data_IF_732004295240
#
_entry.id   IF_732004295240
#
_cell.length_a   1.000
_cell.length_b   1.000
_cell.length_c   1.000
_cell.angle_alpha   90.00
_cell.angle_beta   90.00
_cell.angle_gamma   90.00
#
_symmetry.space_group_name_H-M   'P 1'
#
loop_
_entity.id
_entity.type
_entity.pdbx_description
1 polymer ?
#
# COMPACT_ATOMS: atom_id res chain seq x y z
N UNK A 1 3.96 8.50 33.16
CA UNK A 1 3.56 7.99 31.66
C UNK A 1 5.35 7.43 31.57
N UNK A 2 4.88 6.04 31.82
CA UNK A 2 6.38 4.90 31.19
C UNK A 2 6.29 5.90 29.73
N UNK A 3 7.89 6.32 29.06
CA UNK A 3 8.25 6.92 27.94
C UNK A 3 8.38 5.47 27.60
N UNK A 4 7.99 4.93 26.82
CA UNK A 4 7.99 3.41 25.88
C UNK A 4 8.81 3.92 24.81
N UNK A 5 10.13 3.47 24.81
CA UNK A 5 10.90 3.92 23.99
C UNK A 5 10.11 2.54 22.43
N UNK A 6 10.11 3.21 21.53
CA UNK A 6 9.31 2.78 19.93
C UNK A 6 10.39 2.73 19.27
N UNK A 7 10.52 1.26 18.87
CA UNK A 7 11.27 0.83 17.66
C UNK A 7 10.83 0.46 16.79
N UNK A 8 10.49 0.79 15.69
CA UNK A 8 9.55 0.26 14.42
C UNK A 8 11.14 0.09 13.44
N UNK A 9 11.04 -1.22 12.41
CA UNK A 9 11.50 -1.42 11.58
C UNK A 9 10.82 -1.72 10.35
N UNK A 10 10.89 -0.79 9.35
CA UNK A 10 9.98 -0.83 8.26
C UNK A 10 10.57 -1.64 7.31
N UNK A 11 10.33 -3.08 6.39
CA UNK A 11 10.39 -3.51 5.32
C UNK A 11 9.75 -2.98 4.20
N UNK A 12 10.41 -2.61 3.02
CA UNK A 12 9.61 -2.78 1.50
C UNK A 12 10.29 -3.55 0.52
N UNK A 13 9.26 -3.54 0.16
CA UNK A 13 9.63 -4.35 -0.59
C UNK A 13 9.56 -3.76 -2.16
N UNK A 14 10.77 -3.41 -2.29
CA UNK A 14 11.20 -2.96 -4.04
C UNK A 14 11.25 -3.53 -5.12
N UNK A 15 10.62 -4.36 -5.49
CA UNK A 15 10.24 -5.15 -6.69
C UNK A 15 8.72 -4.28 -7.64
N UNK A 16 9.02 -5.15 -8.95
CA UNK A 16 8.56 -3.95 -9.73
C UNK A 16 6.85 -3.86 -9.59
N UNK A 17 6.03 -4.45 -8.91
CA UNK A 17 4.79 -4.99 -8.34
C UNK A 17 4.54 -3.56 -7.52
N UNK A 18 5.60 -3.60 -6.58
CA UNK A 18 5.59 -2.38 -5.24
C UNK A 18 6.46 -1.10 -5.73
N UNK A 19 6.62 -1.05 -6.75
CA UNK A 19 7.36 0.50 -7.49
C UNK A 19 6.74 1.72 -6.94
N UNK A 20 4.85 1.99 -7.38
CA UNK A 20 3.59 2.58 -6.78
C UNK A 20 4.29 3.07 -5.68
N UNK A 21 4.15 1.89 -4.63
CA UNK A 21 4.18 1.95 -3.28
C UNK A 21 5.06 2.84 -3.13
N UNK A 22 6.49 2.41 -3.41
CA UNK A 22 8.03 3.22 -3.12
C UNK A 22 7.52 4.53 -3.54
N UNK A 23 6.99 4.98 -4.76
CA UNK A 23 6.89 6.25 -5.59
C UNK A 23 6.38 6.75 -3.96
N UNK A 24 4.93 6.44 -3.28
CA UNK A 24 4.29 6.91 -2.33
C UNK A 24 5.12 7.53 -1.20
N UNK A 25 5.39 6.67 -0.97
CA UNK A 25 6.36 6.35 0.32
C UNK A 25 7.70 7.67 0.24
N UNK A 26 8.06 7.19 -0.88
CA UNK A 26 9.34 8.74 -1.07
C UNK A 26 8.83 10.08 -0.88
N UNK A 27 7.52 10.38 -1.72
CA UNK A 27 6.34 11.50 -2.04
C UNK A 27 6.58 12.17 -0.07
N UNK A 28 6.05 11.32 0.58
CA UNK A 28 5.63 11.87 1.79
C UNK A 28 6.89 11.63 3.15
N UNK A 29 7.68 10.66 2.62
CA UNK A 29 8.38 10.40 4.05
C UNK A 29 8.83 11.57 4.95
N UNK A 30 9.18 12.30 4.61
CA UNK A 30 10.07 13.40 5.36
C UNK A 30 8.98 14.31 6.46
N UNK A 31 7.48 14.47 5.95
CA UNK A 31 6.84 15.05 6.46
C UNK A 31 5.86 13.84 7.35
N UNK A 32 6.24 12.60 7.29
CA UNK A 32 5.63 11.45 7.95
C UNK A 32 6.70 11.20 8.91
N UNK A 33 7.98 11.20 8.63
CA UNK A 33 9.21 10.81 10.19
C UNK A 33 9.06 12.10 10.46
N UNK A 34 9.02 13.24 10.13
CA UNK A 34 9.39 14.54 10.93
C UNK A 34 7.88 14.16 12.34
N UNK A 35 6.75 13.98 11.99
CA UNK A 35 5.39 14.02 12.69
C UNK A 35 5.77 13.13 13.38
N UNK A 36 6.03 11.76 12.88
CA UNK A 36 6.41 10.67 14.08
C UNK A 36 7.77 11.02 15.26
N UNK A 37 8.55 11.62 14.81
CA UNK A 37 9.58 12.02 15.38
C UNK A 37 8.62 13.18 16.49
N UNK A 38 8.53 13.99 15.82
CA UNK A 38 7.78 15.25 17.16
C UNK A 38 6.89 14.81 18.08
N UNK A 39 5.73 13.85 17.22
CA UNK A 39 4.79 13.76 18.30
C UNK A 39 4.99 12.18 19.44
N UNK A 40 6.20 10.97 19.01
CA UNK A 40 5.87 9.94 19.83
C UNK A 40 7.65 9.98 20.05
N UNK A 41 7.57 10.45 21.60
CA UNK A 41 8.99 10.33 21.98
C UNK A 41 10.18 9.03 21.92
N UNK A 42 11.05 9.42 21.55
CA UNK A 42 12.45 8.32 21.62
C UNK A 42 11.99 7.26 20.53
N UNK A 43 11.23 7.34 19.74
CA UNK A 43 11.16 6.65 18.43
C UNK A 43 12.47 6.75 17.83
N UNK A 44 12.55 4.92 17.51
CA UNK A 44 13.72 4.85 16.32
C UNK A 44 13.09 4.08 15.43
N UNK A 45 13.39 4.66 14.10
CA UNK A 45 13.11 4.08 12.88
C UNK A 45 14.04 3.38 12.01
N UNK A 46 14.15 2.07 11.84
CA UNK A 46 15.17 1.29 10.86
C UNK A 46 14.57 0.90 9.66
N UNK A 47 15.14 0.96 8.50
CA UNK A 47 14.58 0.53 7.19
C UNK A 47 15.49 -0.79 6.71
N UNK A 48 14.49 -1.95 6.08
CA UNK A 48 15.17 -2.31 4.87
C UNK A 48 14.26 -2.43 3.95
N UNK A 49 15.28 -2.30 2.80
CA UNK A 49 14.76 -2.24 1.48
C UNK A 49 14.72 -3.77 1.07
N UNK A 50 14.25 -4.76 0.25
CA UNK A 50 14.35 -5.58 0.06
C UNK A 50 14.29 -6.16 -1.50
N UNK A 51 14.68 -6.56 -2.58
CA UNK A 51 14.32 -7.65 -3.87
C UNK A 51 14.25 -8.70 -3.93
N UNK A 52 14.59 -9.40 -5.14
CA UNK A 52 14.99 -10.57 -4.40
C UNK A 52 16.52 -11.64 -4.70
N UNK A 53 16.99 -12.53 -4.62
CA UNK A 53 18.25 -13.31 -4.29
C UNK A 53 18.93 -12.94 -6.34
N UNK A 54 17.75 -13.04 -7.24
CA UNK A 54 18.19 -12.71 -8.67
C UNK A 54 18.80 -10.81 -9.07
N UNK A 55 18.12 -10.24 -8.00
CA UNK A 55 19.18 -8.82 -7.88
C UNK A 55 20.14 -8.53 -7.32
N UNK A 56 20.98 -9.57 -7.08
CA UNK A 56 21.99 -9.44 -6.36
C UNK A 56 23.38 -8.87 -7.07
N UNK A 57 23.20 -9.36 -9.09
CA UNK A 57 24.33 -8.58 -9.98
C UNK A 57 23.53 -7.47 -10.61
N UNK A 58 22.69 -7.08 -10.50
CA UNK A 58 22.00 -5.55 -10.89
C UNK A 58 21.38 -4.50 -10.26
N UNK A 59 21.18 -5.10 -8.80
CA UNK A 59 21.03 -3.96 -7.66
C UNK A 59 21.86 -4.19 -6.30
N UNK A 60 20.54 -4.97 -5.82
CA UNK A 60 20.62 -5.37 -4.39
C UNK A 60 19.99 -6.71 -3.98
N UNK A 61 20.14 -7.73 -3.07
CA UNK A 61 19.68 -8.14 -2.53
C UNK A 61 18.42 -7.85 -1.06
N UNK A 62 19.42 -7.16 -0.53
CA UNK A 62 18.59 -6.39 0.48
C UNK A 62 20.03 -5.19 1.27
N UNK A 63 19.13 -3.88 1.22
CA UNK A 63 19.99 -2.56 2.04
C UNK A 63 19.21 -2.47 3.31
N UNK A 64 20.05 -2.03 4.76
CA UNK A 64 19.49 -1.86 5.77
C UNK A 64 19.94 -0.56 6.42
N UNK A 65 18.95 -0.04 6.85
CA UNK A 65 19.71 1.60 7.56
C UNK A 65 19.03 0.86 8.86
N UNK A 66 20.03 0.62 9.84
CA UNK A 66 19.83 0.58 11.33
C UNK A 66 18.83 1.67 11.72
N UNK A 67 18.78 1.30 12.88
CA UNK A 67 17.78 2.29 14.13
C UNK A 67 18.29 3.42 14.59
N UNK A 68 17.52 4.81 13.92
CA UNK A 68 17.69 6.18 13.98
C UNK A 68 16.50 7.01 14.56
N UNK A 69 16.94 7.93 15.05
CA UNK A 69 16.21 9.05 15.45
C UNK A 69 16.42 10.43 14.75
N UNK A 70 17.66 9.88 13.79
CA UNK A 70 17.92 11.00 12.68
C UNK A 70 16.70 11.41 11.31
N UNK A 71 16.38 12.00 11.66
CA UNK A 71 14.83 12.45 10.26
C UNK A 71 15.75 12.61 8.96
N UNK A 72 17.19 13.35 8.83
CA UNK A 72 17.39 13.47 7.61
C UNK A 72 18.08 12.29 7.12
N UNK A 73 18.93 11.49 7.81
CA UNK A 73 19.40 10.38 7.57
C UNK A 73 18.34 8.80 7.22
N UNK A 74 17.30 9.12 7.72
CA UNK A 74 16.12 8.33 7.51
C UNK A 74 15.08 8.67 5.98
N UNK A 75 15.24 9.71 5.61
CA UNK A 75 14.93 10.27 4.70
C UNK A 75 15.85 10.33 3.56
N UNK A 76 17.52 10.54 3.32
CA UNK A 76 17.97 10.11 2.74
C UNK A 76 18.35 8.64 1.93
N UNK A 77 17.84 8.11 3.05
CA UNK A 77 18.37 6.24 3.02
C UNK A 77 16.88 6.23 1.43
N UNK A 78 15.76 6.18 2.31
CA UNK A 78 14.17 6.09 1.44
C UNK A 78 14.28 7.12 0.05
N UNK A 79 14.80 7.84 0.10
CA UNK A 79 15.00 8.50 -1.04
C UNK A 79 15.60 8.41 -2.44
N UNK A 80 17.02 7.61 -1.66
CA UNK A 80 18.24 7.28 -2.33
C UNK A 80 17.91 5.76 -2.98
N UNK A 81 17.38 4.79 -2.06
CA UNK A 81 16.95 3.59 -2.34
C UNK A 81 16.74 3.25 -3.79
N UNK A 82 17.43 2.31 -5.05
CA UNK A 82 17.14 2.08 -5.73
C UNK A 82 16.44 0.77 -6.04
N UNK A 83 14.71 0.99 -6.82
CA UNK A 83 14.07 0.00 -7.33
C UNK A 83 14.41 -1.52 -7.53
N UNK A 84 14.23 -2.40 -7.85
CA UNK A 84 14.56 -4.18 -7.74
C UNK A 84 14.13 -4.67 -8.44
N UNK A 85 13.79 -5.63 -9.47
CA UNK A 85 13.66 -6.24 -10.46
C UNK A 85 12.50 -7.52 -9.87
N UNK A 86 12.88 -8.07 -9.04
CA UNK A 86 12.15 -9.01 -8.65
C UNK A 86 12.61 -10.63 -8.94
N UNK A 87 12.77 -10.42 -10.42
CA UNK A 87 12.53 -11.15 -11.75
C UNK A 87 11.56 -12.52 -11.31
N UNK A 88 12.01 -13.53 -10.23
CA UNK A 88 10.86 -14.50 -10.52
C UNK A 88 10.06 -14.25 -8.77
N UNK A 89 8.84 -15.17 -8.73
CA UNK A 89 8.19 -14.61 -7.78
C UNK A 89 8.30 -16.59 -7.56
N UNK A 90 8.28 -16.94 -5.30
CA UNK A 90 8.43 -15.80 -4.37
C UNK A 90 9.25 -14.68 -4.99
N UNK A 91 9.35 -14.05 -3.43
CA UNK A 91 10.39 -12.97 -2.96
C UNK A 91 11.16 -13.17 -1.96
N UNK A 92 12.20 -12.58 -1.18
CA UNK A 92 12.87 -12.88 -0.48
C UNK A 92 12.68 -12.76 0.96
N UNK A 93 11.39 -12.63 1.53
CA UNK A 93 10.72 -12.13 2.63
C UNK A 93 11.46 -13.33 3.79
N UNK A 94 11.91 -14.13 3.54
CA UNK A 94 12.50 -15.08 4.82
C UNK A 94 13.94 -14.47 4.81
N UNK A 95 14.83 -14.10 4.13
CA UNK A 95 15.64 -12.98 4.68
C UNK A 95 15.54 -11.64 5.68
N UNK A 96 14.40 -11.00 4.83
CA UNK A 96 14.55 -9.84 5.77
C UNK A 96 13.65 -10.39 7.29
N UNK A 97 13.04 -11.20 7.32
CA UNK A 97 12.90 -11.97 8.87
C UNK A 97 14.59 -11.94 9.58
N UNK A 98 15.00 -12.66 8.93
CA UNK A 98 16.58 -13.05 9.38
C UNK A 98 16.86 -11.55 9.62
N UNK A 99 17.15 -11.07 8.79
CA UNK A 99 18.27 -9.60 8.76
C UNK A 99 17.88 -9.07 9.84
N UNK A 100 16.26 -8.72 10.21
CA UNK A 100 16.04 -8.26 11.38
C UNK A 100 16.32 -8.49 12.43
N UNK A 101 16.67 -10.11 13.12
CA UNK A 101 17.10 -10.09 13.99
C UNK A 101 18.65 -9.44 14.44
N UNK A 102 19.29 -8.65 13.47
CA UNK A 102 20.67 -8.05 13.48
C UNK A 102 20.98 -6.70 14.02
N UNK A 103 19.91 -6.09 13.78
CA UNK A 103 19.13 -4.84 14.29
C UNK A 103 19.72 -4.33 15.00
N UNK A 104 20.00 -2.87 15.99
CA UNK A 104 20.41 -2.28 17.12
C UNK A 104 19.51 -2.22 18.14
N UNK A 105 18.75 -3.27 18.58
CA UNK A 105 17.47 -3.12 19.42
C UNK A 105 17.47 -2.75 20.73
N UNK A 106 17.11 -1.68 21.24
CA UNK A 106 16.75 -1.46 22.67
C UNK A 106 16.09 -3.01 23.64
N UNK A 107 17.09 -3.09 24.56
CA UNK A 107 16.59 -4.36 25.37
C UNK A 107 15.18 -3.94 25.67
N UNK A 108 14.48 -3.20 26.47
CA UNK A 108 12.99 -2.97 26.99
C UNK A 108 12.72 -1.91 25.99
N UNK A 109 12.68 -1.71 25.02
CA UNK A 109 11.88 -1.14 23.88
C UNK A 109 10.46 -2.04 23.27
N UNK A 110 9.44 -1.33 22.70
CA UNK A 110 8.36 -2.12 22.25
C UNK A 110 9.34 -1.81 20.82
N UNK A 111 8.92 -3.21 20.53
CA UNK A 111 9.94 -3.64 18.99
C UNK A 111 8.30 -4.14 17.88
N UNK A 112 9.35 -3.72 16.81
CA UNK A 112 8.06 -4.39 16.00
C UNK A 112 9.23 -4.02 14.35
N UNK A 113 8.75 -5.14 13.86
CA UNK A 113 9.07 -5.30 11.94
C UNK A 113 7.59 -5.11 11.35
N UNK A 114 7.44 -4.07 10.52
CA UNK A 114 5.93 -3.70 9.27
C UNK A 114 7.26 -4.29 8.30
N UNK A 115 6.58 -5.64 7.96
CA UNK A 115 6.83 -6.08 6.40
C UNK A 115 5.79 -5.80 5.32
N UNK A 116 5.97 -5.05 4.47
CA UNK A 116 5.23 -4.50 3.31
C UNK A 116 6.04 -5.10 1.87
N UNK A 117 5.09 -6.03 1.48
CA UNK A 117 5.60 -6.18 0.51
C UNK A 117 3.98 -7.05 -0.23
N UNK A 118 4.25 -8.20 -1.67
CA UNK A 118 2.50 -8.18 -1.93
C UNK A 118 2.99 -9.95 -2.64
N UNK A 119 3.55 -10.14 -2.08
CA UNK A 119 4.09 -12.21 -2.39
C UNK A 119 4.11 -13.06 -1.30
N UNK A 120 4.81 -14.26 -1.12
CA UNK A 120 5.24 -15.07 -0.33
C UNK A 120 6.37 -15.44 -0.10
N UNK A 121 7.37 -15.76 0.66
CA UNK A 121 8.65 -16.09 1.08
C UNK A 121 9.21 -16.98 -0.16
N UNK A 122 10.88 -17.45 -0.27
CA UNK A 122 11.17 -18.38 -0.75
C UNK A 122 11.00 -19.62 0.06
N UNK A 123 10.78 -20.88 -0.68
CA UNK A 123 10.67 -21.99 0.35
C UNK A 123 12.66 -22.44 0.54
N UNK A 124 13.02 -23.49 2.00
CA UNK A 124 13.97 -23.18 2.13
C UNK A 124 15.29 -24.00 1.03
N UNK A 125 14.48 -25.08 -0.15
CA UNK A 125 15.04 -25.45 -1.08
C UNK A 125 15.72 -24.60 -2.06
N UNK A 126 14.85 -22.77 -2.02
CA UNK A 126 15.24 -22.54 -3.44
C UNK A 126 15.72 -20.98 -3.00
N UNK A 127 15.74 -20.68 -2.03
CA UNK A 127 17.00 -19.90 -1.10
C UNK A 127 18.27 -20.29 -1.14
N UNK A 128 19.36 -19.44 -1.27
CA UNK A 128 20.57 -19.67 -1.30
C UNK A 128 21.20 -20.05 0.49
N UNK A 129 20.33 -19.23 1.33
CA UNK A 129 20.81 -19.17 3.03
C UNK A 129 20.26 -20.52 3.66
N UNK A 130 19.36 -21.13 2.90
CA UNK A 130 18.39 -22.41 3.12
C UNK A 130 17.37 -22.04 4.58
N UNK A 131 17.28 -20.63 4.64
CA UNK A 131 15.89 -20.02 5.41
C UNK A 131 14.71 -20.59 5.66
N UNK A 132 14.00 -20.47 6.58
CA UNK A 132 13.13 -20.87 7.05
C UNK A 132 11.95 -19.96 7.27
N UNK A 133 11.39 -19.38 6.32
CA UNK A 133 10.28 -18.17 7.11
C UNK A 133 9.89 -18.41 8.54
N UNK A 134 9.43 -19.82 8.23
CA UNK A 134 8.85 -20.03 10.37
C UNK A 134 9.88 -19.95 11.63
N UNK A 135 10.46 -20.39 10.99
CA UNK A 135 11.57 -20.37 12.28
C UNK A 135 12.16 -19.18 12.40
N UNK A 136 12.28 -18.20 11.13
CA UNK A 136 12.81 -16.89 11.23
C UNK A 136 11.99 -15.99 12.23
N UNK A 137 10.27 -16.37 11.68
CA UNK A 137 9.03 -15.53 13.06
C UNK A 137 9.54 -16.05 14.07
N UNK A 138 9.80 -17.11 14.45
CA UNK A 138 9.91 -17.79 15.73
C UNK A 138 10.82 -17.14 16.69
N UNK A 139 11.74 -16.78 16.03
CA UNK A 139 13.05 -15.96 16.72
C UNK A 139 12.97 -14.38 16.48
N UNK A 140 12.29 -13.64 15.88
CA UNK A 140 11.59 -12.56 16.22
C UNK A 140 10.77 -12.73 17.15
N UNK A 141 9.85 -13.51 17.51
CA UNK A 141 8.76 -13.53 18.26
C UNK A 141 9.35 -13.76 20.01
N UNK A 142 10.71 -14.70 20.07
CA UNK A 142 11.42 -14.68 21.45
C UNK A 142 12.38 -13.57 21.62
N UNK A 143 12.29 -12.87 20.20
CA UNK A 143 13.18 -11.43 20.87
C UNK A 143 12.44 -10.46 21.05
N UNK A 144 10.58 -10.70 21.35
CA UNK A 144 9.84 -9.65 21.62
C UNK A 144 9.30 -8.58 20.28
N UNK A 145 9.45 -9.06 19.55
CA UNK A 145 9.59 -8.35 18.29
C UNK A 145 7.90 -8.69 17.31
N UNK A 146 7.44 -7.84 17.36
CA UNK A 146 5.76 -7.82 16.93
C UNK A 146 5.93 -7.74 14.69
N UNK A 147 5.53 -8.55 14.80
CA UNK A 147 5.54 -8.44 12.97
C UNK A 147 4.36 -8.30 12.61
N UNK A 148 3.98 -6.87 12.20
CA UNK A 148 3.26 -6.17 11.14
C UNK A 148 3.06 -6.79 9.87
N UNK A 149 2.34 -7.61 9.42
CA UNK A 149 2.09 -8.48 8.20
C UNK A 149 1.23 -7.25 7.16
N UNK A 150 2.02 -6.36 6.08
CA UNK A 150 1.19 -5.13 5.28
C UNK A 150 1.24 -6.01 4.17
N UNK A 151 -0.11 -6.77 3.54
CA UNK A 151 -0.40 -7.07 2.37
C UNK A 151 -0.45 -5.96 1.42
N UNK A 152 0.13 -5.84 0.56
CA UNK A 152 0.02 -5.00 -1.02
C UNK A 152 -1.31 -5.73 -1.87
N UNK A 153 -1.81 -5.46 -2.84
CA UNK A 153 -2.57 -5.60 -3.88
C UNK A 153 -3.40 -7.13 -3.09
N UNK A 154 -3.51 -7.51 -2.10
CA UNK A 154 -4.59 -8.24 -1.84
C UNK A 154 -4.56 -9.88 -2.37
N UNK A 155 -3.34 -10.00 -2.77
CA UNK A 155 -2.83 -11.24 -3.63
C UNK A 155 -3.56 -12.49 -2.51
N UNK A 156 -4.49 -13.80 -3.09
CA UNK A 156 -5.03 -14.45 -2.35
C UNK A 156 -4.17 -15.64 -1.63
N UNK A 157 -3.22 -15.88 -2.58
CA UNK A 157 -2.18 -16.56 -2.28
C UNK A 157 -1.04 -16.42 -1.15
N UNK A 158 -0.95 -15.33 -0.88
CA UNK A 158 0.02 -14.68 0.31
C UNK A 158 -0.73 -14.30 1.35
N UNK A 159 -1.67 -14.08 1.56
CA UNK A 159 -2.67 -14.12 2.81
C UNK A 159 -2.26 -15.07 4.13
N UNK A 160 -2.20 -16.45 3.79
CA UNK A 160 -1.89 -16.92 4.58
C UNK A 160 -0.35 -17.20 5.29
N UNK A 161 0.35 -16.31 4.25
CA UNK A 161 2.02 -15.97 4.62
C UNK A 161 1.79 -15.02 5.82
N UNK A 162 1.14 -14.05 5.18
CA UNK A 162 0.89 -12.39 5.94
C UNK A 162 0.40 -12.62 7.61
N UNK A 163 -0.33 -13.47 7.63
CA UNK A 163 -1.64 -13.81 8.70
C UNK A 163 -0.91 -14.84 9.80
N UNK A 164 0.18 -15.39 9.16
CA UNK A 164 0.51 -16.51 9.75
C UNK A 164 2.11 -15.69 10.82
N UNK A 165 2.43 -14.99 10.16
CA UNK A 165 4.06 -13.60 10.83
C UNK A 165 2.73 -13.08 11.67
N UNK A 166 2.10 -12.27 11.48
CA UNK A 166 1.27 -11.49 12.29
C UNK A 166 0.84 -12.30 13.74
N UNK A 167 -0.13 -13.61 13.69
CA UNK A 167 -0.16 -14.38 14.59
C UNK A 167 0.66 -15.23 15.67
N UNK A 168 1.90 -15.69 15.13
CA UNK A 168 3.06 -16.02 15.51
C UNK A 168 3.97 -15.04 16.69
N UNK A 169 3.74 -13.56 15.96
CA UNK A 169 4.69 -12.69 17.00
C UNK A 169 3.60 -11.43 17.40
N UNK A 170 2.57 -11.94 17.63
CA UNK A 170 1.73 -10.80 18.23
C UNK A 170 1.07 -9.84 17.45
N UNK A 171 1.42 -9.68 16.41
CA UNK A 171 1.50 -8.40 15.50
C UNK A 171 -0.08 -8.45 14.81
N UNK A 172 0.08 -7.89 13.53
CA UNK A 172 -1.49 -7.47 12.73
C UNK A 172 -1.52 -7.78 11.35
N UNK A 173 -2.64 -8.42 10.30
CA UNK A 173 -2.55 -8.79 9.24
C UNK A 173 -3.69 -7.77 9.06
N UNK A 174 -2.46 -7.01 8.15
CA UNK A 174 -3.17 -5.49 7.54
C UNK A 174 -3.27 -5.46 5.70
N UNK A 175 -4.33 -5.41 5.35
CA UNK A 175 -4.50 -4.69 3.45
C UNK A 175 -4.05 -3.59 3.54
N UNK A 176 -2.55 -3.15 2.07
CA UNK A 176 -2.52 -2.35 1.95
C UNK A 176 -3.51 -2.12 0.49
N UNK A 177 -4.91 -1.70 0.53
CA UNK A 177 -5.82 -1.60 -1.01
C UNK A 177 -5.34 -1.06 -1.32
N UNK A 178 -5.04 0.28 -0.95
CA UNK A 178 -4.44 1.63 -1.79
C UNK A 178 -3.30 1.86 -1.38
N UNK A 179 -2.21 2.15 -2.31
CA UNK A 179 -0.60 2.40 -2.05
C UNK A 179 -0.85 4.02 -1.25
N UNK A 180 -2.16 5.01 -1.52
CA UNK A 180 -1.37 6.14 -1.19
C UNK A 180 -2.18 6.24 0.38
N UNK A 181 -1.87 5.38 1.15
CA UNK A 181 -3.00 4.86 2.29
C UNK A 181 -1.47 4.29 3.38
N UNK A 182 -0.29 4.10 2.53
CA UNK A 182 1.02 3.87 3.25
C UNK A 182 1.41 4.77 4.14
N UNK A 183 1.04 5.70 3.88
CA UNK A 183 1.39 6.99 5.41
C UNK A 183 0.85 6.73 6.42
N UNK A 184 -0.69 6.59 5.98
CA UNK A 184 -1.86 6.52 7.48
C UNK A 184 -1.65 5.20 7.78
N UNK A 185 -1.19 3.89 7.45
CA UNK A 185 -0.29 2.66 8.08
C UNK A 185 0.73 3.01 9.08
N UNK A 186 1.69 3.78 8.50
CA UNK A 186 3.04 4.27 9.36
C UNK A 186 2.61 4.60 10.32
N UNK A 187 1.64 5.89 10.70
CA UNK A 187 1.29 6.66 11.60
C UNK A 187 0.22 5.97 12.61
N UNK A 188 -0.98 4.96 11.96
CA UNK A 188 -1.44 3.83 13.10
C UNK A 188 -0.49 2.68 13.62
N UNK A 189 0.42 2.14 12.85
CA UNK A 189 1.49 1.56 13.67
C UNK A 189 2.07 1.81 14.84
N UNK A 190 2.89 3.49 14.45
CA UNK A 190 3.56 3.47 15.49
C UNK A 190 2.95 3.93 16.23
N UNK A 191 1.32 4.51 16.04
CA UNK A 191 0.94 4.72 17.09
C UNK A 191 0.07 3.51 18.10
N UNK A 192 -0.58 2.90 17.79
CA UNK A 192 -0.17 1.74 18.27
C UNK A 192 0.86 1.32 19.04
N UNK A 193 1.42 0.72 18.67
CA UNK A 193 2.68 0.68 19.59
C UNK A 193 3.00 1.23 20.77
N UNK A 194 2.65 2.95 20.59
CA UNK A 194 2.85 3.83 21.41
C UNK A 194 1.48 3.55 22.58
N UNK A 195 0.59 3.55 22.09
CA UNK A 195 -1.15 3.34 22.97
C UNK A 195 -2.20 3.23 21.76
N UNK A 196 -2.72 2.77 22.51
CA UNK A 196 -4.26 2.27 21.89
C UNK A 196 -5.41 3.63 21.90
N UNK A 197 -4.97 4.38 22.93
CA UNK A 197 -5.56 5.80 22.98
C UNK A 197 -4.58 7.26 22.02
N UNK A 198 -3.59 6.77 21.93
CA UNK A 198 -2.80 7.69 20.33
C UNK A 198 -3.34 7.04 19.22
N UNK A 199 -3.78 5.40 19.02
CA UNK A 199 -4.25 4.84 17.78
C UNK A 199 -5.41 5.44 17.26
N UNK A 200 -6.20 5.79 18.34
CA UNK A 200 -8.01 6.05 18.55
C UNK A 200 -7.74 7.47 18.81
N UNK A 201 -6.96 8.39 18.79
CA UNK A 201 -6.79 9.95 18.48
C UNK A 201 -6.01 9.56 16.91
N UNK A 202 -5.90 9.25 16.49
CA UNK A 202 -5.46 9.21 15.05
C UNK A 202 -6.55 9.08 14.16
N UNK A 203 -7.69 7.55 14.73
CA UNK A 203 -8.34 7.60 14.11
C UNK A 203 -9.56 8.78 13.87
N UNK A 204 -9.81 9.43 14.64
CA UNK A 204 -10.79 10.80 15.24
C UNK A 204 -10.11 11.70 14.51
N UNK A 205 -8.85 12.21 13.86
CA UNK A 205 -8.13 12.96 12.97
C UNK A 205 -8.49 12.71 11.79
N UNK A 206 -8.22 11.50 11.15
CA UNK A 206 -9.03 10.86 9.80
C UNK A 206 -10.06 10.71 9.31
N UNK A 207 -10.73 10.64 10.64
CA UNK A 207 -12.45 11.10 10.32
C UNK A 207 -13.06 12.62 10.12
N UNK A 208 -12.65 13.40 11.15
CA UNK A 208 -12.99 15.03 11.16
C UNK A 208 -11.76 15.54 10.01
N UNK A 209 -11.05 15.52 9.39
CA UNK A 209 -10.21 15.65 7.86
C UNK A 209 -11.38 15.07 6.92
N UNK A 210 -12.38 13.98 7.35
CA UNK A 210 -13.31 13.41 5.94
C UNK A 210 -12.47 12.68 5.11
N UNK A 211 -11.68 11.88 5.32
CA UNK A 211 -10.23 11.16 4.88
C UNK A 211 -10.80 9.53 4.89
N UNK A 212 -11.49 9.04 5.78
CA UNK A 212 -11.72 8.06 6.46
C UNK A 212 -12.76 7.31 5.36
N UNK A 213 -12.01 6.46 4.96
CA UNK A 213 -12.23 5.34 3.28
C UNK A 213 -12.68 3.66 4.12
N UNK A 214 -13.47 3.04 3.07
CA UNK A 214 -13.35 1.62 3.73
C UNK A 214 -12.27 1.06 4.25
N UNK A 215 -11.38 1.21 3.52
CA UNK A 215 -9.90 0.57 3.59
C UNK A 215 -8.86 0.88 5.00
N UNK A 216 -9.34 2.54 4.86
CA UNK A 216 -8.34 2.70 6.15
C UNK A 216 -9.53 2.50 7.63
N UNK A 217 -11.00 2.27 7.65
CA UNK A 217 -11.43 1.73 8.50
C UNK A 217 -11.29 0.20 8.97
N UNK A 218 -10.96 -0.30 7.81
CA UNK A 218 -10.71 -2.20 7.91
C UNK A 218 -9.30 -1.66 8.80
N UNK A 219 -8.65 -1.24 8.51
CA UNK A 219 -7.19 -0.83 9.10
C UNK A 219 -7.34 -1.11 10.80
N UNK A 220 -7.88 0.09 11.06
CA UNK A 220 -8.41 0.26 12.26
C UNK A 220 -9.11 -0.25 12.75
N UNK A 221 -10.11 -1.14 12.89
CA UNK A 221 -11.08 -2.17 13.35
C UNK A 221 -10.27 -3.30 13.54
N UNK A 222 -8.65 -3.27 12.73
CA UNK A 222 -8.11 -4.86 12.94
C UNK A 222 -7.64 -4.85 13.92
N UNK A 223 -6.71 -3.31 13.92
CA UNK A 223 -5.81 -2.73 15.06
C UNK A 223 -6.04 -2.68 16.53
N UNK A 224 -7.22 -2.43 16.65
CA UNK A 224 -7.96 -2.00 18.01
C UNK A 224 -9.06 -3.14 17.96
N UNK A 225 -8.65 -4.40 17.44
CA UNK A 225 -9.51 -5.70 17.53
C UNK A 225 -10.98 -5.50 17.56
N UNK A 226 -11.90 -4.73 16.94
CA UNK A 226 -13.09 -4.38 16.86
C UNK A 226 -13.89 -5.39 15.83
N UNK A 227 -15.02 -5.56 15.91
CA UNK A 227 -15.68 -6.71 15.15
C UNK A 227 -15.82 -6.03 14.02
N UNK A 228 -16.08 -6.01 12.25
CA UNK A 228 -16.34 -4.97 11.88
C UNK A 228 -17.12 -4.05 11.86
N UNK A 229 -17.06 -3.08 12.00
CA UNK A 229 -18.38 -1.81 12.17
C UNK A 229 -18.41 -1.13 10.72
N UNK A 230 -20.07 -1.77 10.39
CA UNK A 230 -20.59 -1.12 8.75
C UNK A 230 -20.61 0.25 8.98
N UNK A 231 -19.87 1.35 8.96
CA UNK A 231 -19.93 2.31 8.64
C UNK A 231 -20.88 2.88 7.44
N UNK A 232 -20.55 1.48 6.54
CA UNK A 232 -21.68 2.05 5.31
C UNK A 232 -22.71 0.72 5.20
N UNK A 233 -23.51 1.22 4.69
CA UNK A 233 -24.96 0.66 4.83
C UNK A 233 -24.86 -0.86 3.41
N UNK A 234 -25.18 -1.78 3.57
CA UNK A 234 -25.26 -2.84 2.64
C UNK A 234 -26.24 -2.66 1.45
N UNK A 235 -26.80 -1.38 0.84
CA UNK A 235 -26.99 -0.68 -0.07
C UNK A 235 -25.66 -0.16 -1.01
N UNK A 236 -24.42 -0.24 -0.56
CA UNK A 236 -23.44 0.25 -0.82
C UNK A 236 -22.43 -0.94 -1.66
N UNK A 237 -23.54 -2.05 -2.19
CA UNK A 237 -22.55 -3.05 -3.13
C UNK A 237 -22.32 -3.12 -4.51
N UNK A 238 -22.39 -1.28 -4.45
CA UNK A 238 -21.37 -0.58 -5.54
C UNK A 238 -20.17 -0.30 -5.60
N UNK A 239 -19.66 -0.17 -3.86
CA UNK A 239 -18.43 0.07 -3.67
C UNK A 239 -17.47 -1.22 -4.26
N UNK A 240 -16.45 -0.89 -5.07
CA UNK A 240 -15.34 -1.41 -5.62
C UNK A 240 -14.42 -2.70 -4.69
N UNK A 241 -14.65 -3.94 -4.78
CA UNK A 241 -14.15 -4.90 -3.75
C UNK A 241 -12.25 -4.08 -3.65
N UNK A 242 -11.86 -4.09 -2.68
CA UNK A 242 -10.84 -3.48 -1.95
C UNK A 242 -9.47 -4.16 -2.76
N UNK A 243 -8.36 -3.32 -3.15
CA UNK A 243 -7.56 -3.99 -4.07
C UNK A 243 -7.66 -3.91 -5.55
N UNK A 244 -8.82 -4.41 -5.67
CA UNK A 244 -9.10 -4.22 -7.48
C UNK A 244 -8.76 -3.03 -8.59
N UNK A 245 -8.32 -2.19 -8.22
CA UNK A 245 -7.66 -0.83 -7.90
C UNK A 245 -6.59 -0.26 -7.51
N UNK A 246 -5.51 0.58 -8.29
CA UNK A 246 -4.51 1.04 -7.52
C UNK A 246 -5.04 2.67 -8.14
N UNK A 247 -4.86 4.06 -7.22
CA UNK A 247 -5.22 5.23 -7.52
C UNK A 247 -3.64 5.48 -8.11
N UNK A 248 -3.34 6.30 -9.18
CA UNK A 248 -1.90 6.61 -9.40
C UNK A 248 -1.95 8.00 -9.99
N UNK A 249 -0.79 9.19 -9.80
CA UNK A 249 -1.03 10.26 -9.87
C UNK A 249 0.18 10.28 -10.79
N UNK A 250 -0.67 11.43 -11.74
CA UNK A 250 0.21 11.42 -13.50
C UNK A 250 0.92 13.06 -13.07
N UNK A 251 2.61 12.58 -13.54
CA UNK A 251 3.08 13.81 -13.15
C UNK A 251 3.00 14.86 -14.11
N UNK A 252 3.02 14.18 -15.26
CA UNK A 252 2.96 15.11 -16.99
C UNK A 252 2.63 13.94 -17.64
N UNK A 253 1.87 14.55 -19.03
CA UNK A 253 1.41 13.88 -19.96
C UNK A 253 2.50 13.05 -20.69
N UNK A 254 1.53 11.72 -20.70
CA UNK A 254 2.09 10.33 -20.95
C UNK A 254 1.01 9.41 -21.62
N UNK A 255 1.77 8.33 -22.67
CA UNK A 255 0.53 7.09 -22.73
C UNK A 255 0.33 6.30 -22.06
N UNK A 256 -0.79 5.99 -21.46
CA UNK A 256 -1.29 4.54 -20.72
C UNK A 256 -0.07 3.58 -20.73
N UNK A 257 0.50 3.04 -22.02
CA UNK A 257 1.57 1.65 -21.92
C UNK A 257 2.70 2.20 -21.24
N UNK A 258 3.26 3.84 -21.75
CA UNK A 258 4.41 4.33 -21.06
C UNK A 258 4.63 4.21 -19.82
N UNK A 259 3.38 5.07 -19.12
CA UNK A 259 3.01 5.23 -17.88
C UNK A 259 2.69 3.76 -17.06
N UNK A 260 2.55 3.08 -17.36
CA UNK A 260 2.29 1.68 -16.58
C UNK A 260 3.68 1.04 -16.49
N UNK A 261 4.68 0.89 -17.77
CA UNK A 261 5.40 0.07 -17.81
C UNK A 261 6.46 1.25 -16.77
N UNK A 262 6.73 2.58 -16.74
CA UNK A 262 7.03 3.61 -15.89
C UNK A 262 7.17 3.37 -14.71
N UNK A 263 6.27 2.81 -14.28
CA UNK A 263 5.85 2.42 -12.99
C UNK A 263 6.07 1.10 -12.36
N UNK A 264 6.74 0.44 -13.07
CA UNK A 264 6.65 -1.03 -12.69
C UNK A 264 6.07 -2.22 -13.12
N UNK A 265 4.58 -1.72 -13.78
CA UNK A 265 3.11 -2.33 -13.75
C UNK A 265 3.51 -3.16 -15.14
N UNK A 266 2.39 -4.18 -15.07
CA UNK A 266 2.12 -5.22 -16.32
C UNK A 266 1.05 -4.31 -17.14
N UNK A 267 1.48 -4.03 -18.41
CA UNK A 267 0.70 -3.16 -19.62
C UNK A 267 -0.46 -4.34 -19.69
N UNK A 268 -1.51 -4.53 -20.11
CA UNK A 268 -2.46 -4.88 -20.77
C UNK A 268 -3.99 -4.28 -20.67
N UNK A 269 -4.32 -4.52 -22.02
CA UNK A 269 -5.50 -3.80 -22.35
C UNK A 269 -6.74 -3.85 -21.81
N UNK A 270 -7.31 -2.77 -21.44
CA UNK A 270 -8.36 -2.72 -21.01
C UNK A 270 -8.13 -2.54 -18.86
N UNK A 271 -7.35 -2.76 -18.62
CA UNK A 271 -6.88 -2.28 -16.90
C UNK A 271 -6.49 -1.21 -16.98
N UNK A 272 -6.75 0.01 -17.54
CA UNK A 272 -6.20 1.78 -17.33
C UNK A 272 -7.45 1.96 -17.49
N UNK A 273 -7.57 3.27 -16.47
CA UNK A 273 -8.70 3.97 -16.31
C UNK A 273 -8.39 5.12 -16.67
N UNK A 274 -8.73 6.63 -17.28
CA UNK A 274 -8.39 7.69 -17.58
C UNK A 274 -9.08 8.82 -16.63
N UNK A 275 -8.67 9.67 -15.96
CA UNK A 275 -9.90 10.93 -15.38
C UNK A 275 -10.42 11.22 -16.95
N UNK A 276 -11.64 11.59 -16.56
CA UNK A 276 -12.54 12.32 -17.41
C UNK A 276 -12.81 13.34 -16.75
N UNK A 277 -11.86 14.26 -17.63
CA UNK A 277 -11.80 15.89 -17.33
C UNK A 277 -11.90 17.05 -18.56
N UNK A 278 -12.61 16.43 -19.41
CA UNK A 278 -13.24 16.96 -20.80
C UNK A 278 -14.37 16.09 -21.62
N UNK A 279 -15.05 17.08 -22.28
CA UNK A 279 -15.43 16.56 -23.19
C UNK A 279 -15.48 15.26 -23.97
N UNK A 280 -16.04 13.99 -24.13
CA UNK A 280 -15.89 12.99 -24.44
C UNK A 280 -16.87 11.87 -24.93
N UNK A 281 -17.04 11.22 -26.20
CA UNK A 281 -17.62 10.27 -26.21
C UNK A 281 -17.39 8.91 -25.77
N UNK A 282 -17.99 8.10 -24.97
CA UNK A 282 -17.81 7.13 -24.34
C UNK A 282 -18.59 6.52 -24.58
N UNK A 283 -18.04 5.12 -25.00
CA UNK A 283 -18.67 4.20 -25.36
C UNK A 283 -19.41 3.17 -24.68
N UNK A 284 -20.46 2.34 -24.96
CA UNK A 284 -21.57 1.57 -24.00
C UNK A 284 -20.80 0.42 -23.59
N UNK A 285 -20.12 -0.34 -23.93
CA UNK A 285 -19.09 -1.18 -23.26
C UNK A 285 -18.41 -1.11 -22.42
N UNK A 286 -17.82 0.57 -22.70
CA UNK A 286 -16.45 0.90 -21.49
C UNK A 286 -17.06 0.83 -19.96
N UNK A 287 -16.50 0.52 -18.90
CA UNK A 287 -16.90 0.63 -17.51
C UNK A 287 -15.83 1.73 -17.20
N UNK A 288 -17.41 2.32 -16.05
CA UNK A 288 -16.88 3.76 -15.88
C UNK A 288 -16.70 3.32 -14.19
N UNK A 289 -16.06 4.18 -13.34
CA UNK A 289 -15.63 4.18 -11.85
C UNK A 289 -15.70 5.50 -11.42
N UNK A 290 -16.22 5.76 -10.36
CA UNK A 290 -16.44 7.08 -9.77
C UNK A 290 -15.54 6.76 -8.12
N UNK A 291 -15.04 7.98 -7.97
CA UNK A 291 -14.13 8.08 -7.00
C UNK A 291 -14.74 9.43 -6.22
N UNK A 292 -15.00 8.99 -4.99
CA UNK A 292 -15.23 10.11 -3.70
C UNK A 292 -13.67 10.89 -3.75
N UNK A 293 -14.37 12.18 -3.71
CA UNK A 293 -12.94 13.19 -3.83
C UNK A 293 -12.35 13.07 -2.47
N UNK A 294 -13.39 12.93 -1.39
CA UNK A 294 -12.59 13.36 -0.10
C UNK A 294 -12.08 11.88 0.18
N UNK A 295 -13.36 10.86 0.18
CA UNK A 295 -12.42 9.34 0.94
C UNK A 295 -11.61 8.56 -0.05
N UNK A 296 -11.81 9.10 -1.27
CA UNK A 296 -11.19 8.14 -2.10
C UNK A 296 -11.76 6.58 -2.44
N UNK A 297 -13.08 6.33 -1.30
CA UNK A 297 -13.56 5.39 -2.19
C UNK A 297 -14.23 5.17 -3.57
N UNK A 298 -13.60 4.30 -4.21
CA UNK A 298 -14.64 3.30 -5.33
C UNK A 298 -15.92 3.17 -5.31
N UNK A 299 -16.25 3.37 -6.50
CA UNK A 299 -17.93 2.74 -7.01
C UNK A 299 -17.70 2.76 -8.49
N UNK A 300 -18.78 1.15 -8.52
CA UNK A 300 -18.66 0.78 -10.16
C UNK A 300 -20.10 0.54 -10.26
N UNK A 301 -20.13 0.01 -12.13
CA UNK A 301 -21.72 -0.90 -11.99
C UNK A 301 -22.27 0.07 -12.50
N UNK A 302 -23.61 -0.60 -12.84
CA UNK A 302 -25.10 0.59 -13.23
C UNK A 302 -24.73 1.87 -13.03
N UNK A 303 -25.01 1.97 -11.14
CA UNK A 303 -24.63 3.03 -11.28
C UNK A 303 -24.27 4.14 -10.98
N UNK A 304 -22.92 4.09 -11.35
CA UNK A 304 -21.48 4.40 -11.83
C UNK A 304 -22.49 5.13 -13.13
N UNK A 305 -22.85 4.73 -13.85
CA UNK A 305 -23.13 5.41 -15.17
C UNK A 305 -24.32 5.84 -15.40
N UNK A 306 -25.62 5.69 -13.99
CA UNK A 306 -26.77 6.16 -14.04
C UNK A 306 -26.05 7.71 -13.39
N UNK A 307 -25.02 7.82 -12.51
CA UNK A 307 -25.03 9.19 -11.81
C UNK A 307 -24.78 9.74 -13.05
N UNK A 308 -23.85 9.44 -14.15
CA UNK A 308 -23.23 10.09 -15.36
C UNK A 308 -24.72 10.34 -16.44
N UNK A 309 -25.86 9.90 -16.14
CA UNK A 309 -27.26 9.84 -16.96
C UNK A 309 -26.62 9.26 -18.01
N UNK A 310 -25.41 8.33 -18.37
CA UNK A 310 -25.11 7.08 -19.05
C UNK A 310 -26.28 6.32 -19.72
N UNK A 311 -27.05 6.02 -20.33
CA UNK A 311 -27.86 4.83 -20.33
C UNK A 311 -26.83 3.56 -20.58
N UNK A 312 -26.95 2.64 -19.92
CA UNK A 312 -26.27 1.27 -20.16
C UNK A 312 -26.35 0.61 -21.93
N UNK A 313 -25.17 0.38 -22.11
CA UNK A 313 -25.13 -0.08 -23.57
C UNK A 313 -24.97 0.69 -25.04
N UNK A 314 -25.44 2.30 -24.15
CA UNK A 314 -25.08 3.45 -25.93
C UNK A 314 -23.77 3.82 -25.44
N UNK A 315 -23.80 4.86 -26.48
CA UNK A 315 -22.55 5.62 -27.08
C UNK A 315 -23.06 7.12 -26.77
N UNK A 316 -22.36 7.64 -26.16
CA UNK A 316 -22.75 9.54 -25.42
C UNK A 316 -21.88 10.22 -25.74
N UNK A 317 -21.86 11.20 -25.69
CA UNK A 317 -21.08 12.10 -25.90
C UNK A 317 -21.66 13.45 -24.38
N UNK A 318 -20.73 13.16 -23.41
CA UNK A 318 -20.65 13.91 -22.03
C UNK A 318 -19.73 15.34 -21.66
N UNK A 319 -20.06 15.38 -20.69
CA UNK A 319 -19.07 16.87 -20.17
C UNK A 319 -19.21 16.63 -18.68
N UNK A 320 -17.61 16.77 -18.45
CA UNK A 320 -17.41 16.18 -16.94
C UNK A 320 -18.24 17.46 -15.70
N UNK A 321 -19.19 18.21 -15.96
CA UNK A 321 -19.16 19.24 -14.86
C UNK A 321 -20.70 18.97 -14.02
N UNK A 322 -20.78 17.71 -14.58
CA UNK A 322 -22.22 17.65 -13.52
C UNK A 322 -22.13 16.28 -12.14
N UNK A 323 -20.56 16.25 -11.92
CA UNK A 323 -19.91 15.91 -10.96
C UNK A 323 -19.10 16.21 -9.43
N UNK A 324 -19.56 17.31 -8.94
CA UNK A 324 -18.70 18.07 -8.14
C UNK A 324 -17.85 17.08 -6.41
N UNK A 325 -18.91 16.02 -6.58
CA UNK A 325 -18.77 14.98 -5.15
C UNK A 325 -17.37 14.23 -6.00
N UNK A 326 -17.38 13.67 -6.90
CA UNK A 326 -17.20 12.32 -7.57
C UNK A 326 -15.74 12.79 -9.09
N UNK A 327 -14.95 11.94 -8.58
CA UNK A 327 -13.71 11.77 -9.65
C UNK A 327 -14.47 10.88 -10.31
N UNK A 328 -14.46 10.87 -11.68
CA UNK A 328 -14.82 9.75 -13.40
C UNK A 328 -13.65 9.52 -13.63
N UNK A 329 -13.73 7.76 -13.62
CA UNK A 329 -12.75 7.48 -14.74
C UNK A 329 -13.39 6.19 -15.71
N UNK A 330 -13.10 6.10 -16.56
CA UNK A 330 -13.35 5.63 -17.91
C UNK A 330 -12.24 4.99 -18.56
N UNK A 331 -12.68 3.75 -18.63
CA UNK A 331 -11.71 2.34 -19.15
C UNK A 331 -11.51 2.47 -20.80
N UNK A 332 -10.03 2.43 -20.54
CA UNK A 332 -9.33 2.86 -22.09
C UNK A 332 -8.99 1.12 -22.48
N UNK A 333 -9.11 0.81 -23.72
CA UNK A 333 -8.85 0.24 -24.49
C UNK A 333 -7.94 0.61 -25.64
N UNK A 334 -7.24 1.88 -25.54
CA UNK A 334 -5.88 2.37 -26.33
C UNK A 334 -4.65 2.06 -25.77
N UNK A 335 -3.42 1.58 -26.17
CA UNK A 335 -2.10 1.71 -25.51
C UNK A 335 -1.33 2.93 -25.22
N UNK A 336 -1.93 3.88 -26.65
CA UNK A 336 -1.12 5.23 -26.66
C UNK A 336 -2.15 6.30 -26.57
N UNK A 337 -3.51 6.35 -25.60
CA UNK A 337 -4.07 7.32 -25.17
C UNK A 337 -3.45 8.22 -24.00
N UNK A 338 -3.51 9.00 -24.45
CA UNK A 338 -2.61 10.15 -23.17
C UNK A 338 -3.36 10.28 -22.28
N UNK A 339 -2.90 10.47 -20.86
CA UNK A 339 -3.05 10.38 -19.83
C UNK A 339 -2.20 12.32 -19.74
N UNK A 340 -3.40 12.60 -18.60
CA UNK A 340 -3.06 14.13 -18.91
C UNK A 340 -2.48 14.51 -17.32
N UNK A 341 -1.13 15.67 -17.14
CA UNK A 341 -0.76 15.54 -16.12
C UNK A 341 -1.36 16.31 -15.15
N UNK A 342 -1.14 16.21 -13.84
CA UNK A 342 -2.09 16.36 -12.63
C UNK A 342 -2.89 15.73 -12.65
N UNK A 343 -3.63 14.98 -13.72
CA UNK A 343 -4.70 13.96 -13.25
C UNK A 343 -4.14 12.61 -12.54
N UNK A 344 -5.15 11.53 -12.45
CA UNK A 344 -5.41 10.30 -12.02
C UNK A 344 -5.55 9.68 -12.94
N UNK A 345 -4.73 8.17 -12.70
CA UNK A 345 -5.01 7.17 -13.40
C UNK A 345 -5.36 5.65 -12.25
N UNK A 346 -6.47 5.08 -12.55
CA UNK A 346 -7.04 3.99 -12.07
C UNK A 346 -5.79 2.87 -12.84
N UNK A 347 -5.40 1.85 -12.29
CA UNK A 347 -4.99 0.87 -12.48
C UNK A 347 -5.49 -0.26 -11.92
N UNK A 348 -6.20 -1.02 -13.20
CA UNK A 348 -6.53 -2.63 -12.84
C UNK A 348 -5.35 -3.52 -12.24
N UNK A 349 -5.56 -4.09 -10.55
CA UNK A 349 -4.31 -5.19 -10.39
C UNK A 349 -4.77 -6.22 -11.39
N UNK A 350 -3.31 -7.13 -11.42
CA UNK A 350 -2.96 -7.94 -12.70
C UNK A 350 -3.45 -9.22 -12.33
N UNK A 351 -3.63 -9.35 -11.17
CA UNK A 351 -4.33 -10.60 -10.37
C UNK A 351 -6.05 -10.57 -10.34
N UNK A 352 -6.33 -9.52 -10.32
CA UNK A 352 -8.11 -9.42 -10.32
C UNK A 352 -8.49 -10.43 -11.03
N UNK A 353 -9.00 -11.47 -10.56
CA UNK A 353 -9.78 -12.32 -11.07
C UNK A 353 -10.71 -11.79 -11.97
N UNK A 354 -11.04 -12.27 -13.50
CA UNK A 354 -11.79 -12.36 -14.25
C UNK A 354 -12.13 -13.67 -14.81
#
# INVERSE_FOLDING_TARGET
>A
MKSNNIEVVFSFDTTGSMYPCLTQVRRKIKNTVTRLMDEIALIRIGIIAHGDYCDERSTYVTKKFDLSDNVDAICDFVQNVEPTGGGDAPECYELVLHETQSFSWTKNASKSLVLIGDDIPHAPAHNPKKLNWRQEIDKLADMGIAVYGVQALNRSHATPFYTEIANKSGGFHLNLDQFSYITDMFFAICYKQSSDEQLQAYEQEVIEQGRMSRGLNQMFNTMMEREKTDFYQPADLRAVTPGRFQVLEIDKDISIKAFVLENGLTFKVGRGFYEFTKTETIQGNKEVILMDRSTGDLFEGEAAREMLKLPMGETVRIKPSNLEKYMVFVQSTSANRKLIGKTRFLYEVADWGR
#
